data_IF_635847928781
#
_entry.id   IF_635847928781
#
_cell.length_a   1.000
_cell.length_b   1.000
_cell.length_c   1.000
_cell.angle_alpha   90.00
_cell.angle_beta   90.00
_cell.angle_gamma   90.00
#
_symmetry.space_group_name_H-M   'P 1'
#
loop_
_entity.id
_entity.type
_entity.pdbx_description
1 polymer ?
#
# COMPACT_ATOMS: atom_id res chain seq x y z
N UNK A 1 -8.07 4.17 -12.39
CA UNK A 1 -6.24 3.90 -12.02
C UNK A 1 -6.91 3.39 -10.39
N UNK A 2 -6.01 2.58 -9.91
CA UNK A 2 -6.09 1.76 -8.80
C UNK A 2 -5.02 1.25 -8.41
N UNK A 3 -4.81 0.68 -7.19
CA UNK A 3 -3.50 -0.11 -6.95
C UNK A 3 -2.27 0.81 -6.59
N UNK A 4 -1.80 2.10 -6.89
CA UNK A 4 -0.71 3.11 -6.38
C UNK A 4 -0.97 3.91 -5.50
N UNK A 5 -0.76 2.98 -4.55
CA UNK A 5 -0.41 3.81 -3.08
C UNK A 5 0.61 3.13 -2.96
N UNK A 6 1.60 3.81 -2.38
CA UNK A 6 3.18 3.42 -2.05
C UNK A 6 3.12 2.53 -0.60
N UNK A 7 1.90 3.06 0.38
CA UNK A 7 2.00 1.98 1.29
C UNK A 7 1.86 0.74 1.14
N UNK A 8 0.93 0.44 -0.14
CA UNK A 8 0.49 -1.08 0.07
C UNK A 8 1.58 -1.92 -0.29
N UNK A 9 1.79 -3.51 0.46
CA UNK A 9 2.76 -4.15 0.74
C UNK A 9 2.76 -4.63 -0.91
N UNK A 10 2.34 -4.86 -2.01
CA UNK A 10 2.78 -5.19 -3.22
C UNK A 10 4.23 -4.40 -4.10
N UNK A 11 4.21 -3.27 -3.30
CA UNK A 11 4.91 -2.05 -4.04
C UNK A 11 6.66 -2.56 -3.41
N UNK A 12 6.22 -2.39 -1.68
CA UNK A 12 7.58 -3.10 -1.08
C UNK A 12 8.26 -4.70 -1.18
N UNK A 13 7.53 -5.68 -2.21
CA UNK A 13 7.51 -6.77 -2.11
C UNK A 13 9.43 -6.93 -2.83
N UNK A 14 9.34 -5.42 -3.75
CA UNK A 14 10.68 -5.26 -4.85
C UNK A 14 11.93 -4.75 -3.74
N UNK A 15 11.84 -4.66 -2.69
CA UNK A 15 12.92 -4.09 -1.72
C UNK A 15 13.25 -5.58 -1.15
N UNK A 16 12.70 -6.69 -0.81
CA UNK A 16 12.44 -8.15 -0.38
C UNK A 16 12.22 -8.90 -1.28
N UNK A 17 13.45 -9.32 -2.67
CA UNK A 17 13.10 -10.46 -3.37
C UNK A 17 13.09 -11.08 -3.04
N UNK A 18 12.09 -12.05 -3.37
CA UNK A 18 11.79 -13.80 -3.12
C UNK A 18 11.48 -14.16 -1.48
N UNK A 19 11.46 -13.17 -0.60
CA UNK A 19 10.80 -13.46 0.16
C UNK A 19 9.15 -12.78 0.56
N UNK A 20 8.28 -13.75 1.33
CA UNK A 20 6.88 -13.45 1.30
C UNK A 20 6.86 -12.24 2.32
N UNK A 21 6.21 -11.55 1.78
CA UNK A 21 5.71 -10.27 2.19
C UNK A 21 4.21 -10.20 3.07
N UNK A 22 3.70 -9.84 4.37
CA UNK A 22 2.23 -10.02 4.53
C UNK A 22 2.12 -8.19 5.04
N UNK A 23 0.70 -8.10 4.83
CA UNK A 23 0.32 -6.58 5.19
C UNK A 23 -0.79 -6.99 5.59
N UNK A 24 -1.69 -6.65 6.81
CA UNK A 24 -3.41 -6.41 7.62
C UNK A 24 -3.42 -4.79 6.52
N UNK A 25 -4.04 -4.63 5.62
CA UNK A 25 -4.78 -3.04 5.19
C UNK A 25 -5.95 -2.63 5.58
N UNK A 26 -6.10 -1.72 5.32
CA UNK A 26 -7.65 -0.76 5.61
C UNK A 26 -8.20 0.24 4.75
N UNK A 27 -8.69 0.16 3.60
CA UNK A 27 -9.18 0.78 2.73
C UNK A 27 -9.67 2.41 3.33
N UNK A 28 -10.02 3.17 2.72
CA UNK A 28 -10.82 4.66 3.15
C UNK A 28 -12.03 4.47 3.77
N UNK A 29 -13.14 3.20 2.86
CA UNK A 29 -14.37 2.88 2.46
C UNK A 29 -14.12 2.04 4.29
N UNK A 30 -13.26 1.73 5.18
CA UNK A 30 -13.33 0.87 6.08
C UNK A 30 -13.03 -0.42 6.16
N UNK A 31 -13.48 -0.86 5.03
CA UNK A 31 -13.30 -2.58 4.41
C UNK A 31 -11.46 -2.92 5.05
N UNK A 32 -11.14 -3.86 5.28
CA UNK A 32 -9.97 -4.20 5.61
C UNK A 32 -9.75 -6.15 4.76
N UNK A 33 -8.67 -5.81 4.36
CA UNK A 33 -7.66 -6.88 3.78
C UNK A 33 -6.17 -7.75 4.31
N UNK A 34 -6.34 -9.35 4.34
CA UNK A 34 -5.37 -9.54 4.33
C UNK A 34 -4.44 -9.24 2.81
N UNK A 35 -2.96 -8.44 2.43
CA UNK A 35 -2.44 -9.09 1.80
C UNK A 35 -0.98 -10.14 1.75
N UNK A 36 -0.63 -10.85 0.64
CA UNK A 36 0.22 -11.82 0.12
C UNK A 36 1.21 -10.94 -0.64
N UNK A 37 2.72 -10.74 -0.78
CA UNK A 37 3.30 -10.29 -1.62
C UNK A 37 4.51 -10.93 -1.88
N UNK A 38 4.84 -11.55 -2.88
CA UNK A 38 6.39 -11.96 -3.05
C UNK A 38 6.63 -11.40 -4.72
N UNK A 39 8.06 -11.35 -4.99
CA UNK A 39 8.46 -10.93 -6.19
C UNK A 39 8.74 -12.35 -7.07
N UNK A 40 8.49 -12.38 -8.76
CA UNK A 40 8.92 -13.53 -9.20
C UNK A 40 10.29 -13.02 -10.00
N UNK A 41 11.05 -13.58 -10.74
CA UNK A 41 12.17 -14.00 -11.28
C UNK A 41 12.09 -14.43 -12.46
N UNK A 42 12.36 -13.85 -13.91
CA UNK A 42 12.16 -14.96 -14.69
C UNK A 42 13.11 -14.42 -15.96
N UNK A 43 13.88 -15.34 -17.21
CA UNK A 43 14.39 -14.81 -18.01
C UNK A 43 15.83 -14.52 -17.82
N UNK A 44 16.51 -13.48 -18.45
CA UNK A 44 18.25 -13.82 -17.83
C UNK A 44 19.17 -14.60 -17.88
N UNK A 45 19.25 -15.83 -18.74
CA UNK A 45 20.05 -16.39 -18.96
C UNK A 45 21.33 -16.30 -19.61
N UNK A 46 21.96 -15.41 -19.62
CA UNK A 46 23.33 -14.95 -19.54
C UNK A 46 23.24 -13.19 -18.93
N UNK A 47 24.31 -12.41 -18.42
CA UNK A 47 24.73 -11.58 -17.27
C UNK A 47 24.07 -10.32 -18.44
N UNK A 48 24.06 -10.34 -19.29
CA UNK A 48 23.70 -8.91 -20.82
C UNK A 48 21.78 -9.57 -21.05
N UNK A 49 21.48 -10.61 -20.39
CA UNK A 49 19.91 -11.24 -21.24
C UNK A 49 19.40 -10.14 -20.43
N UNK A 50 18.03 -9.70 -20.82
CA UNK A 50 17.19 -8.93 -20.32
C UNK A 50 16.43 -9.80 -19.21
N UNK A 51 16.23 -9.28 -18.22
CA UNK A 51 15.45 -9.96 -17.24
C UNK A 51 13.93 -9.43 -16.64
N UNK A 52 13.37 -10.29 -16.51
CA UNK A 52 11.79 -9.74 -15.98
C UNK A 52 11.85 -9.76 -14.32
N UNK A 53 11.50 -8.81 -13.94
CA UNK A 53 10.95 -9.21 -12.36
C UNK A 53 9.54 -8.40 -12.25
N UNK A 54 8.94 -9.42 -11.78
CA UNK A 54 7.51 -8.95 -11.09
C UNK A 54 7.07 -9.11 -9.73
N UNK A 55 6.00 -8.41 -9.19
CA UNK A 55 5.58 -8.19 -8.01
C UNK A 55 4.27 -9.19 -7.66
N UNK A 56 3.93 -10.25 -7.48
CA UNK A 56 2.42 -10.64 -7.59
C UNK A 56 1.83 -10.95 -6.05
N UNK A 57 0.67 -9.93 -5.89
CA UNK A 57 0.09 -9.54 -4.55
C UNK A 57 -1.29 -10.85 -4.57
N UNK A 58 -1.27 -11.47 -3.47
CA UNK A 58 -2.73 -12.03 -3.43
C UNK A 58 -3.79 -11.35 -2.08
N UNK A 59 -4.84 -11.14 -2.15
CA UNK A 59 -5.63 -10.13 -1.28
C UNK A 59 -6.69 -11.09 -1.08
N UNK A 60 -7.54 -10.88 0.34
CA UNK A 60 -8.35 -11.42 0.72
C UNK A 60 -9.07 -10.65 1.63
N UNK A 61 -10.49 -10.60 2.23
CA UNK A 61 -11.54 -9.97 3.01
C UNK A 61 -10.92 -10.50 4.50
N UNK A 62 -10.16 -9.64 5.40
CA UNK A 62 -9.50 -10.10 6.74
C UNK A 62 -10.19 -11.26 7.55
N UNK A 63 -11.83 -10.95 7.46
CA UNK A 63 -12.60 -12.04 7.92
C UNK A 63 -12.73 -13.73 7.42
N UNK A 64 -11.27 -13.74 6.24
CA UNK A 64 -11.12 -14.94 5.60
C UNK A 64 -9.98 -15.23 5.87
N UNK A 65 -8.56 -14.27 6.80
CA UNK A 65 -7.26 -14.06 6.83
C UNK A 65 -6.93 -15.86 7.55
N UNK A 66 -7.94 -16.09 8.41
CA UNK A 66 -7.39 -17.03 9.69
C UNK A 66 -7.65 -18.70 8.47
N UNK A 67 -7.81 -18.76 7.59
CA UNK A 67 -7.66 -19.66 6.74
C UNK A 67 -6.11 -19.76 6.13
N UNK A 68 -5.84 -18.85 5.97
CA UNK A 68 -4.31 -18.33 5.52
C UNK A 68 -3.26 -19.40 6.68
N UNK A 69 -2.40 -19.77 5.68
CA UNK A 69 -1.13 -20.19 6.62
C UNK A 69 -0.39 -18.88 7.38
N UNK A 70 -0.54 -17.63 6.12
CA UNK A 70 0.35 -16.29 6.44
C UNK A 70 -0.27 -15.58 7.04
N UNK A 71 -1.63 -16.31 7.67
CA UNK A 71 -2.25 -14.88 8.94
C UNK A 71 -1.01 -15.35 10.28
N UNK A 72 -0.53 -16.62 10.28
CA UNK A 72 -0.11 -17.14 11.75
C UNK A 72 1.08 -16.11 12.10
N UNK A 73 0.82 -15.65 13.35
CA UNK A 73 1.87 -14.79 14.47
C UNK A 73 1.10 -13.70 13.61
N UNK A 74 0.27 -12.95 13.01
CA UNK A 74 0.36 -11.93 12.50
C UNK A 74 -1.71 -11.43 13.51
N UNK A 75 -1.22 -10.15 13.85
CA UNK A 75 -2.81 -9.84 14.91
C UNK A 75 -3.41 -9.25 13.83
N UNK A 76 -4.95 -9.45 13.42
CA UNK A 76 -5.86 -9.46 12.26
C UNK A 76 -6.86 -8.35 13.14
N UNK A 77 -6.76 -8.79 14.52
CA UNK A 77 -7.86 -7.55 15.27
C UNK A 77 -7.43 -6.50 15.79
N UNK A 78 -6.42 -6.54 16.11
CA UNK A 78 -5.52 -5.44 16.25
C UNK A 78 -5.37 -4.36 15.59
N UNK A 79 -6.61 -3.12 16.14
CA UNK A 79 -6.19 -1.91 14.36
C UNK A 79 -5.19 -1.23 15.13
N UNK A 80 -4.07 -1.14 15.97
CA UNK A 80 -2.97 -0.44 16.05
C UNK A 80 -1.96 -1.09 14.49
N UNK A 81 -1.95 -2.34 14.41
CA UNK A 81 -1.29 -3.09 13.39
C UNK A 81 -1.81 -2.83 11.60
N UNK A 82 -3.22 -2.63 12.03
CA UNK A 82 -3.57 -1.91 10.05
C UNK A 82 -3.02 -1.36 9.26
N UNK A 83 -2.56 -1.21 8.40
CA UNK A 83 -1.83 -0.24 7.51
C UNK A 83 -2.48 0.67 6.89
N UNK A 84 -3.21 2.48 7.07
CA UNK A 84 -4.02 2.83 6.36
C UNK A 84 -3.43 2.91 5.10
N UNK A 85 -4.57 2.32 3.72
CA UNK A 85 -3.76 2.62 2.57
C UNK A 85 -4.95 3.07 1.52
N UNK A 86 -4.78 3.12 -0.06
CA UNK A 86 -5.86 3.69 -0.55
C UNK A 86 -5.55 3.30 -2.09
N UNK A 87 -6.47 3.58 -2.96
CA UNK A 87 -6.48 3.07 -4.29
C UNK A 87 -5.42 4.03 -5.23
N UNK A 88 -4.80 5.16 -4.72
CA UNK A 88 -4.24 5.90 -5.63
C UNK A 88 -3.98 7.67 -4.63
N UNK A 89 -3.73 8.42 -5.13
CA UNK A 89 -3.16 9.72 -4.23
C UNK A 89 -4.48 11.02 -4.81
N UNK A 90 -4.84 10.84 -6.14
CA UNK A 90 -5.68 11.49 -6.80
C UNK A 90 -7.11 11.32 -5.89
N UNK A 91 -7.18 9.69 -5.89
CA UNK A 91 -8.51 9.69 -5.80
C UNK A 91 -8.89 9.19 -3.92
N UNK A 92 -7.78 9.15 -3.17
CA UNK A 92 -7.87 8.99 -2.15
C UNK A 92 -8.31 9.84 -0.78
N UNK A 93 -9.07 10.05 -0.34
CA UNK A 93 -9.90 10.87 0.50
C UNK A 93 -9.40 11.00 2.04
N UNK A 94 -8.24 10.23 2.07
CA UNK A 94 -7.39 9.99 3.81
C UNK A 94 -6.85 11.39 3.78
N UNK A 95 -7.36 12.39 4.96
CA UNK A 95 -7.05 13.90 5.55
C UNK A 95 -5.09 13.82 5.62
N UNK A 96 -4.63 13.17 6.34
CA UNK A 96 -3.58 13.08 7.18
C UNK A 96 -2.77 11.39 6.41
N UNK A 97 -2.42 12.12 5.39
CA UNK A 97 -1.07 10.71 4.79
C UNK A 97 -0.20 11.71 4.46
N UNK A 98 1.16 11.30 5.39
CA UNK A 98 2.45 12.00 4.91
C UNK A 98 3.52 11.51 3.99
N UNK A 99 2.91 10.45 3.41
CA UNK A 99 3.42 9.38 1.80
C UNK A 99 2.43 10.19 1.02
N UNK A 100 1.87 10.68 0.63
CA UNK A 100 0.68 11.36 0.08
C UNK A 100 1.62 12.15 -1.42
N UNK A 101 1.73 11.45 -2.84
CA UNK A 101 2.45 12.22 -3.51
C UNK A 101 1.72 13.10 -4.94
N UNK A 102 0.24 13.24 -4.41
CA UNK A 102 -0.73 14.02 -5.14
C UNK A 102 -1.93 14.56 -4.34
N UNK A 103 -2.42 16.23 -4.63
CA UNK A 103 -3.57 16.11 -4.28
C UNK A 103 -4.74 15.13 -4.37
N UNK A 104 -5.72 15.13 -4.25
CA UNK A 104 -7.20 14.98 -3.95
C UNK A 104 -7.79 15.45 -4.95
N UNK A 105 -7.99 14.57 -6.33
CA UNK A 105 -8.84 15.57 -7.45
C UNK A 105 -10.34 15.91 -7.07
N UNK A 106 -10.68 17.30 -7.40
CA UNK A 106 -11.57 17.72 -6.59
C UNK A 106 -11.51 18.67 -5.33
N UNK A 107 -10.95 18.59 -4.54
CA UNK A 107 -10.37 19.27 -3.27
C UNK A 107 -9.19 20.02 -3.54
N UNK A 108 -9.95 21.25 -2.53
CA UNK A 108 -8.73 22.38 -2.43
C UNK A 108 -7.78 21.62 -1.25
N UNK A 109 -6.15 22.39 -1.93
CA UNK A 109 -5.25 22.05 -0.98
C UNK A 109 -5.05 23.70 -0.27
N UNK A 110 -5.06 23.20 1.13
CA UNK A 110 -4.82 24.48 2.02
C UNK A 110 -3.23 24.97 1.73
N UNK A 111 -3.52 26.04 1.08
CA UNK A 111 -1.98 26.80 1.29
C UNK A 111 -2.14 28.17 2.37
N UNK A 112 -0.74 27.73 3.10
CA UNK A 112 -0.69 29.05 3.98
C UNK A 112 1.13 29.00 4.15
N UNK A 113 1.34 30.26 4.13
CA UNK A 113 2.92 30.59 4.23
C UNK A 113 2.91 30.99 5.13
N UNK A 114 2.29 31.00 5.98
CA UNK A 114 2.74 30.84 7.86
C UNK A 114 2.69 29.89 8.38
N UNK A 115 2.38 28.76 7.34
CA UNK A 115 2.52 27.19 8.22
C UNK A 115 3.42 26.88 7.23
N UNK A 116 4.29 25.19 7.72
CA UNK A 116 4.91 24.18 7.32
C UNK A 116 4.85 23.08 8.04
N UNK A 117 4.25 21.68 7.77
CA UNK A 117 4.29 20.75 8.08
C UNK A 117 4.78 19.47 7.11
N UNK A 118 4.64 18.17 8.18
CA UNK A 118 5.15 17.15 7.01
C UNK A 118 4.28 16.32 6.42
N UNK A 119 2.79 17.02 6.28
CA UNK A 119 1.79 16.28 5.37
C UNK A 119 1.45 16.91 4.13
N UNK A 120 2.09 16.42 3.08
CA UNK A 120 1.93 16.87 1.60
C UNK A 120 0.50 17.24 1.37
N UNK A 121 -0.34 18.55 0.56
CA UNK A 121 -1.33 18.79 0.38
C UNK A 121 -2.67 18.66 1.39
N UNK A 122 -2.12 19.13 2.45
CA UNK A 122 -3.21 19.49 3.38
C UNK A 122 -4.34 19.56 2.73
N UNK A 123 -5.55 19.25 3.30
CA UNK A 123 -7.11 19.85 2.79
C UNK A 123 -7.34 20.91 3.43
N UNK A 124 -8.06 21.86 2.80
CA UNK A 124 -8.60 22.78 3.05
C UNK A 124 -10.17 22.49 3.87
N UNK A 125 -10.43 23.09 5.02
CA UNK A 125 -12.02 22.81 5.79
C UNK A 125 -13.40 22.89 4.84
#
# INVERSE_FOLDING_TARGET
MGGSCPLWVVHEAFASPGRILTQVSKMPDGRAYLWIARTTHSGGLGYLAPERNFAIGLGCDIGYADRLVYSRGIQTDDPSTVVPIGAGCKVCDRPACAQRAFPQLGRAVLVNENSSGHLPYPQGR
#
